data_IF_164896444872
#
_entry.id   IF_164896444872
#
_cell.length_a   1.000
_cell.length_b   1.000
_cell.length_c   1.000
_cell.angle_alpha   90.00
_cell.angle_beta   90.00
_cell.angle_gamma   90.00
#
_symmetry.space_group_name_H-M   'P 1'
#
loop_
_entity.id
_entity.type
_entity.pdbx_description
1 polymer ?
#
# COMPACT_ATOMS: atom_id res chain seq x y z
N UNK A 1 -62.42 -18.10 41.81
CA UNK A 1 -60.85 -18.29 41.72
C UNK A 1 -60.10 -18.78 40.33
N UNK A 2 -60.42 -18.15 39.15
CA UNK A 2 -60.12 -18.67 37.83
C UNK A 2 -58.40 -18.85 37.74
N UNK A 3 -58.08 -19.80 37.30
CA UNK A 3 -56.56 -19.55 37.51
C UNK A 3 -56.35 -19.22 35.73
N UNK A 4 -55.28 -18.04 35.44
CA UNK A 4 -54.61 -17.74 34.32
C UNK A 4 -53.78 -18.52 33.86
N UNK A 5 -53.89 -19.20 32.56
CA UNK A 5 -52.71 -19.87 31.92
C UNK A 5 -52.14 -19.07 31.56
N UNK A 6 -50.70 -19.55 32.06
CA UNK A 6 -48.99 -18.91 31.15
C UNK A 6 -48.86 -19.34 30.04
N UNK A 7 -48.98 -18.15 29.38
CA UNK A 7 -48.36 -19.03 27.31
C UNK A 7 -46.77 -19.25 27.64
N UNK A 8 -46.14 -20.24 26.99
CA UNK A 8 -45.23 -20.31 26.96
C UNK A 8 -44.56 -19.33 25.72
N UNK A 9 -43.68 -18.78 25.51
CA UNK A 9 -43.21 -18.61 24.14
C UNK A 9 -42.49 -19.24 23.30
N UNK A 10 -42.74 -18.71 22.24
CA UNK A 10 -42.60 -19.69 21.23
C UNK A 10 -41.05 -19.42 20.43
N UNK A 11 -39.98 -20.61 20.91
CA UNK A 11 -38.83 -20.26 20.16
C UNK A 11 -38.94 -19.94 18.85
N UNK A 12 -38.03 -19.16 18.29
CA UNK A 12 -37.56 -18.76 17.05
C UNK A 12 -36.80 -19.64 17.04
N UNK A 13 -36.69 -20.25 15.78
CA UNK A 13 -34.89 -20.96 15.39
C UNK A 13 -34.24 -20.21 14.97
N UNK A 14 -32.72 -19.90 15.89
CA UNK A 14 -32.38 -19.38 14.98
C UNK A 14 -31.36 -19.35 13.52
N UNK A 15 -31.97 -19.04 12.61
CA UNK A 15 -31.42 -19.54 11.38
C UNK A 15 -29.88 -19.10 11.34
N UNK A 16 -29.54 -20.53 11.48
CA UNK A 16 -27.84 -20.48 11.24
C UNK A 16 -27.44 -20.21 9.93
N UNK A 17 -27.69 -18.91 8.96
CA UNK A 17 -26.76 -19.19 7.83
C UNK A 17 -25.96 -19.71 7.99
N UNK A 18 -25.02 -20.84 7.56
CA UNK A 18 -23.68 -20.97 7.25
C UNK A 18 -23.41 -20.11 6.14
N UNK A 19 -22.63 -19.06 6.08
CA UNK A 19 -21.94 -18.47 5.37
C UNK A 19 -20.83 -18.85 4.55
N UNK A 20 -21.74 -19.77 3.51
CA UNK A 20 -20.69 -20.34 2.55
C UNK A 20 -19.14 -19.71 2.33
N UNK A 21 -18.51 -20.09 2.88
CA UNK A 21 -16.82 -19.89 2.86
C UNK A 21 -16.47 -19.44 1.55
N UNK A 22 -16.92 -19.57 0.20
CA UNK A 22 -16.59 -19.45 -1.29
C UNK A 22 -15.51 -18.45 -1.34
N UNK A 23 -13.99 -19.21 -1.46
CA UNK A 23 -12.96 -18.71 -1.48
C UNK A 23 -13.51 -17.29 -2.73
N UNK A 24 -13.28 -15.85 -2.78
CA UNK A 24 -12.50 -15.20 -4.08
C UNK A 24 -12.42 -15.55 -5.38
N UNK A 25 -12.73 -15.79 -6.44
CA UNK A 25 -12.59 -16.16 -7.82
C UNK A 25 -12.30 -14.51 -8.36
N UNK A 26 -11.06 -14.27 -8.65
CA UNK A 26 -11.29 -12.91 -9.95
C UNK A 26 -12.35 -13.30 -11.15
N UNK A 27 -12.31 -11.81 -11.42
CA UNK A 27 -12.93 -11.74 -12.68
C UNK A 27 -12.55 -12.47 -13.93
N UNK A 28 -12.47 -13.20 -14.84
CA UNK A 28 -11.40 -13.61 -15.97
C UNK A 28 -11.47 -12.44 -17.04
N UNK A 29 -12.33 -11.63 -17.59
CA UNK A 29 -11.92 -10.54 -18.10
C UNK A 29 -11.67 -9.09 -17.74
N UNK A 30 -10.67 -9.34 -16.29
CA UNK A 30 -10.70 -8.37 -15.56
C UNK A 30 -9.49 -7.12 -16.16
N UNK A 31 -8.71 -7.49 -17.48
CA UNK A 31 -7.78 -7.36 -18.02
C UNK A 31 -7.84 -6.80 -19.19
N UNK A 32 -9.02 -6.82 -20.23
CA UNK A 32 -10.02 -6.26 -21.19
C UNK A 32 -9.76 -4.87 -21.42
N UNK A 33 -9.93 -4.22 -20.20
CA UNK A 33 -10.53 -3.22 -20.26
C UNK A 33 -9.40 -1.49 -19.66
N UNK A 34 -8.79 -2.02 -18.61
CA UNK A 34 -7.79 -1.38 -17.92
C UNK A 34 -6.63 -1.57 -18.62
N UNK A 35 -6.21 0.14 -19.61
CA UNK A 35 -5.40 0.43 -19.41
C UNK A 35 -3.82 0.18 -18.64
N UNK A 36 -2.81 -0.28 -19.34
CA UNK A 36 -1.44 -0.45 -18.53
C UNK A 36 -0.36 0.24 -19.37
N UNK A 37 0.15 1.09 -18.27
CA UNK A 37 1.49 1.55 -19.29
C UNK A 37 2.88 1.39 -18.54
N UNK A 38 3.32 1.48 -19.57
CA UNK A 38 5.18 0.96 -18.67
C UNK A 38 5.59 2.37 -18.00
N UNK A 39 6.58 1.37 -17.10
CA UNK A 39 6.76 2.11 -16.31
C UNK A 39 8.34 3.46 -16.20
N UNK A 40 8.31 3.97 -16.99
CA UNK A 40 9.61 4.24 -17.52
C UNK A 40 10.33 3.66 -18.63
N UNK A 41 11.32 3.32 -18.09
CA UNK A 41 12.35 2.60 -18.92
C UNK A 41 12.28 0.80 -18.35
N UNK A 42 11.50 0.89 -16.94
CA UNK A 42 11.57 -0.85 -16.81
C UNK A 42 10.65 -1.69 -16.85
N UNK A 43 10.69 -2.77 -16.66
CA UNK A 43 9.76 -4.26 -17.28
C UNK A 43 8.14 -3.58 -16.73
N UNK A 44 7.96 -2.95 -15.39
CA UNK A 44 7.11 -2.84 -15.18
C UNK A 44 6.18 -2.19 -15.68
N UNK A 45 4.40 -2.77 -15.55
CA UNK A 45 3.87 -2.06 -16.36
C UNK A 45 2.67 -1.77 -14.77
N UNK A 46 2.37 -0.46 -14.76
CA UNK A 46 0.85 -0.26 -14.16
C UNK A 46 -0.34 0.62 -14.63
N UNK A 47 -1.56 0.13 -14.02
CA UNK A 47 -2.89 0.47 -14.49
C UNK A 47 -3.01 1.97 -14.22
N UNK A 48 -3.37 2.29 -15.01
CA UNK A 48 -4.38 3.75 -15.46
C UNK A 48 -4.29 4.49 -13.99
N UNK A 49 -5.31 3.27 -13.58
CA UNK A 49 -5.51 3.90 -11.79
C UNK A 49 -4.97 2.89 -10.86
N UNK A 50 -4.76 3.49 -9.94
CA UNK A 50 -4.32 2.69 -8.66
C UNK A 50 -5.13 2.96 -7.60
N UNK A 51 -5.62 1.61 -6.84
CA UNK A 51 -6.36 1.97 -5.28
C UNK A 51 -5.24 2.50 -4.37
N UNK A 52 -5.54 3.55 -3.61
CA UNK A 52 -5.00 4.14 -2.59
C UNK A 52 -5.41 3.61 -1.28
N UNK A 53 -4.77 3.20 -0.12
CA UNK A 53 -5.70 2.80 1.00
C UNK A 53 -5.04 3.59 1.85
N UNK A 54 -5.11 5.01 1.44
CA UNK A 54 -5.59 5.89 3.48
C UNK A 54 -6.39 5.81 3.66
N UNK A 55 -7.43 6.15 2.92
CA UNK A 55 -8.75 6.61 3.51
C UNK A 55 -9.71 5.53 3.11
N UNK A 56 -10.40 5.07 4.43
CA UNK A 56 -11.29 3.90 4.29
C UNK A 56 -10.64 2.88 4.50
N UNK A 57 -9.52 2.76 4.83
CA UNK A 57 -8.54 1.48 5.68
C UNK A 57 -8.09 1.17 6.64
N UNK A 58 -8.65 2.43 7.65
CA UNK A 58 -8.42 2.44 8.83
C UNK A 58 -8.92 1.28 9.28
N UNK A 59 -8.77 1.42 10.97
CA UNK A 59 -9.30 0.61 12.41
C UNK A 59 -10.88 0.60 12.57
N UNK A 60 -11.28 2.09 12.11
CA UNK A 60 -12.69 2.26 12.04
C UNK A 60 -13.53 1.68 10.56
N UNK A 61 -12.79 1.45 9.84
CA UNK A 61 -13.81 1.05 8.56
C UNK A 61 -14.39 -0.21 8.60
N UNK A 62 -15.22 -1.25 8.76
CA UNK A 62 -15.41 -3.02 8.64
C UNK A 62 -14.59 -3.31 7.48
N UNK A 63 -14.34 -4.51 8.31
CA UNK A 63 -13.52 -5.23 7.01
C UNK A 63 -14.23 -6.08 5.79
N UNK A 64 -15.38 -5.92 6.02
CA UNK A 64 -15.68 -6.68 4.34
C UNK A 64 -16.23 -5.14 3.25
N UNK A 65 -16.09 -4.43 4.08
CA UNK A 65 -16.18 -2.70 3.16
C UNK A 65 -14.78 -2.63 2.57
N UNK A 66 -13.67 -3.03 3.28
CA UNK A 66 -11.90 -2.50 2.67
C UNK A 66 -12.23 -3.77 1.57
N UNK A 67 -12.78 -5.30 2.04
CA UNK A 67 -12.25 -6.45 1.31
C UNK A 67 -13.27 -6.38 -0.18
N UNK A 68 -14.45 -6.19 0.19
CA UNK A 68 -15.31 -5.26 -1.33
C UNK A 68 -14.67 -4.74 -1.93
N UNK A 69 -13.98 -3.12 -1.65
CA UNK A 69 -13.45 -2.57 -2.24
C UNK A 69 -11.79 -3.19 -3.41
N UNK A 70 -11.02 -4.10 -2.26
CA UNK A 70 -9.87 -4.44 -3.19
C UNK A 70 -10.65 -5.49 -4.09
N UNK A 71 -11.50 -6.40 -4.26
CA UNK A 71 -12.07 -7.27 -4.81
C UNK A 71 -12.56 -6.86 -5.94
N UNK A 72 -13.36 -5.34 -6.03
CA UNK A 72 -13.61 -4.50 -7.34
C UNK A 72 -12.95 -3.65 -7.54
N UNK A 73 -11.68 -3.54 -7.06
CA UNK A 73 -10.54 -2.85 -7.83
C UNK A 73 -10.14 -4.22 -9.15
N UNK A 74 -9.67 -5.40 -8.39
CA UNK A 74 -9.02 -6.05 -9.27
C UNK A 74 -9.56 -6.98 -10.22
N UNK A 75 -11.14 -6.91 -9.70
CA UNK A 75 -12.00 -7.27 -10.94
C UNK A 75 -12.21 -6.56 -12.49
N UNK A 76 -11.81 -5.04 -11.88
CA UNK A 76 -11.46 -3.75 -12.60
C UNK A 76 -10.33 -3.72 -13.29
N UNK A 77 -9.73 -4.88 -12.74
CA UNK A 77 -7.90 -4.70 -13.43
C UNK A 77 -7.18 -3.31 -13.07
N UNK A 78 -7.37 -3.25 -11.73
CA UNK A 78 -6.91 -2.39 -10.95
C UNK A 78 -5.91 -3.72 -10.05
N UNK A 79 -4.92 -3.29 -10.40
CA UNK A 79 -3.14 -4.10 -9.85
C UNK A 79 -2.59 -3.77 -9.22
N UNK A 80 -2.76 -2.88 -9.16
CA UNK A 80 -1.61 -1.82 -8.30
C UNK A 80 -2.21 -0.90 -6.81
N UNK A 81 -1.92 -1.58 -5.55
CA UNK A 81 -2.83 -1.15 -4.42
C UNK A 81 -1.29 -0.17 -3.45
N UNK A 82 -2.11 0.89 -3.35
CA UNK A 82 -0.57 1.78 -2.86
C UNK A 82 -0.88 2.08 -1.43
N UNK A 83 -0.19 1.82 -0.60
CA UNK A 83 -0.11 2.10 0.70
C UNK A 83 1.09 2.78 1.31
N UNK A 84 0.89 3.03 2.71
CA UNK A 84 2.47 3.81 3.41
C UNK A 84 1.86 2.89 4.68
N UNK A 85 3.40 2.86 5.62
CA UNK A 85 3.59 2.87 6.79
C UNK A 85 2.68 3.16 7.91
N UNK A 86 2.54 4.58 7.73
CA UNK A 86 1.40 5.18 8.29
C UNK A 86 0.07 5.66 8.04
N UNK A 87 -0.56 4.81 7.57
CA UNK A 87 -2.07 4.97 6.67
C UNK A 87 -2.42 4.19 7.40
N UNK A 88 -3.68 4.69 8.15
CA UNK A 88 -4.82 4.59 8.72
C UNK A 88 -6.06 5.55 9.33
N UNK A 89 -6.09 5.58 10.65
CA UNK A 89 -6.04 5.71 11.75
C UNK A 89 -6.12 4.48 11.98
N UNK A 90 -5.76 3.70 13.36
CA UNK A 90 -4.24 4.25 13.74
C UNK A 90 -3.39 3.57 12.70
N UNK A 91 -1.90 4.41 12.83
CA UNK A 91 -0.94 4.00 11.72
C UNK A 91 -0.79 2.56 11.46
N UNK A 92 -0.61 2.21 10.87
CA UNK A 92 0.12 0.67 10.43
C UNK A 92 -1.43 -0.33 10.04
N UNK A 93 -2.88 0.42 10.45
CA UNK A 93 -3.65 -0.48 10.24
C UNK A 93 -4.24 -0.30 8.64
N UNK A 94 -3.94 0.23 7.86
CA UNK A 94 -3.84 0.10 6.51
C UNK A 94 -3.50 -1.49 5.83
N UNK A 95 -2.10 -1.46 6.59
CA UNK A 95 -1.18 -2.40 5.89
C UNK A 95 -2.13 -3.70 6.38
N UNK A 96 -1.76 -3.57 7.96
CA UNK A 96 -2.29 -4.86 8.62
C UNK A 96 -3.96 -5.35 8.03
N UNK A 97 -5.09 -4.19 7.97
CA UNK A 97 -6.05 -4.65 7.13
C UNK A 97 -6.28 -5.34 5.70
N UNK A 98 -5.24 -4.92 4.91
CA UNK A 98 -4.44 -5.23 3.40
C UNK A 98 -3.75 -6.73 3.69
N UNK A 99 -3.21 -6.95 4.47
CA UNK A 99 -2.38 -8.22 5.21
C UNK A 99 -3.73 -9.32 5.20
N UNK A 100 -4.95 -9.16 6.36
CA UNK A 100 -5.64 -9.47 6.15
C UNK A 100 -6.58 -9.98 5.11
N UNK A 101 -6.76 -9.06 4.09
CA UNK A 101 -7.35 -9.53 2.67
C UNK A 101 -6.37 -10.16 1.38
N UNK A 102 -5.18 -10.08 1.39
CA UNK A 102 -4.42 -10.56 0.74
C UNK A 102 -4.04 -12.00 1.31
N UNK A 103 -4.38 -12.48 2.89
CA UNK A 103 -4.46 -13.96 2.75
C UNK A 103 -5.64 -14.69 2.22
N UNK A 104 -6.63 -13.89 2.55
CA UNK A 104 -8.10 -14.46 1.94
C UNK A 104 -8.59 -14.86 0.85
N UNK A 105 -7.84 -13.49 0.19
CA UNK A 105 -8.93 -13.30 -0.64
C UNK A 105 -7.78 -13.58 -2.75
N UNK A 106 -6.43 -13.01 -2.17
CA UNK A 106 -5.37 -12.53 -2.91
C UNK A 106 -4.36 -13.37 -2.90
N UNK A 107 -3.56 -14.58 -2.31
CA UNK A 107 -2.84 -15.57 -2.37
C UNK A 107 -2.60 -15.99 -3.23
N UNK A 108 -3.88 -16.61 -4.07
CA UNK A 108 -2.92 -17.02 -5.31
C UNK A 108 -2.98 -15.47 -6.36
N UNK A 109 -3.28 -14.60 -6.45
CA UNK A 109 -2.81 -13.41 -7.18
C UNK A 109 -2.00 -12.69 -6.92
N UNK A 110 -1.11 -13.00 -5.99
CA UNK A 110 0.06 -12.00 -5.43
C UNK A 110 0.76 -12.14 -6.88
N UNK A 111 1.35 -12.78 -7.51
CA UNK A 111 1.90 -12.34 -8.87
C UNK A 111 1.36 -11.63 -9.65
N UNK A 112 0.41 -11.40 -9.75
CA UNK A 112 -0.67 -10.60 -10.56
C UNK A 112 -0.70 -9.13 -9.90
N UNK A 113 -0.24 -8.87 -8.71
CA UNK A 113 -0.62 -8.35 -7.95
C UNK A 113 0.86 -6.68 -7.61
N UNK A 114 0.57 -5.37 -7.64
CA UNK A 114 1.91 -4.44 -7.37
C UNK A 114 1.34 -3.94 -6.18
N UNK A 115 2.04 -4.60 -5.34
CA UNK A 115 2.04 -3.57 -3.92
C UNK A 115 2.97 -2.82 -3.46
N UNK A 116 2.86 -1.54 -3.41
CA UNK A 116 3.48 -0.28 -3.02
C UNK A 116 3.40 -0.64 -1.40
N UNK A 117 4.80 0.28 -0.75
CA UNK A 117 4.52 1.08 0.70
C UNK A 117 5.75 2.22 0.67
N UNK A 118 5.58 2.80 1.49
CA UNK A 118 6.55 3.88 2.37
C UNK A 118 6.99 3.88 3.39
N UNK A 119 7.77 5.09 3.42
CA UNK A 119 8.16 5.23 5.05
C UNK A 119 8.83 6.52 4.75
N UNK A 120 8.62 7.31 6.10
CA UNK A 120 8.81 9.14 6.24
C UNK A 120 8.13 9.83 7.27
N UNK A 121 7.50 9.43 7.76
CA UNK A 121 6.14 10.20 8.67
C UNK A 121 6.03 9.16 9.83
N UNK A 122 5.52 9.65 11.19
CA UNK A 122 6.11 9.91 12.77
C UNK A 122 5.42 7.73 12.34
N UNK A 123 5.88 6.70 12.60
CA UNK A 123 5.27 5.77 13.55
C UNK A 123 5.86 5.07 14.75
N UNK A 124 6.51 5.97 15.72
CA UNK A 124 6.66 5.65 17.27
C UNK A 124 7.33 6.45 17.55
N UNK A 125 7.32 6.87 18.75
CA UNK A 125 8.03 8.01 19.68
C UNK A 125 9.60 7.90 19.93
N UNK A 126 10.02 9.11 19.48
CA UNK A 126 12.01 8.70 19.48
C UNK A 126 12.54 9.50 18.35
N UNK A 127 13.50 9.52 18.69
CA UNK A 127 14.56 10.23 17.69
C UNK A 127 14.83 9.38 16.25
N UNK A 128 14.38 7.88 15.98
CA UNK A 128 14.16 7.22 14.98
C UNK A 128 13.13 6.70 14.25
N UNK A 129 11.68 7.48 14.98
CA UNK A 129 10.54 7.07 14.40
C UNK A 129 9.90 7.81 13.56
N UNK A 130 10.68 8.57 12.57
CA UNK A 130 9.95 9.45 11.25
C UNK A 130 11.33 9.49 10.73
N UNK A 131 11.05 10.27 9.30
CA UNK A 131 12.02 10.79 8.76
C UNK A 131 13.14 9.92 7.41
N UNK A 132 14.24 10.33 7.28
CA UNK A 132 14.73 9.76 5.64
C UNK A 132 16.23 8.70 6.30
N UNK A 133 16.23 8.67 7.90
CA UNK A 133 17.45 7.80 8.05
C UNK A 133 17.39 6.48 7.67
N UNK A 134 18.66 5.77 7.54
CA UNK A 134 18.44 4.44 7.22
C UNK A 134 17.89 3.03 8.30
N UNK A 135 18.16 4.21 9.50
CA UNK A 135 17.52 3.26 10.11
C UNK A 135 16.39 2.36 10.28
N UNK A 136 15.52 4.07 9.87
CA UNK A 136 14.05 4.10 10.33
C UNK A 136 13.50 3.57 8.97
N UNK A 137 14.08 3.87 7.83
CA UNK A 137 13.35 3.18 6.79
C UNK A 137 13.64 1.46 6.18
N UNK A 138 14.80 1.21 7.15
CA UNK A 138 14.98 -0.54 6.58
C UNK A 138 14.15 -1.37 7.91
N UNK A 139 13.95 -0.58 9.19
CA UNK A 139 12.83 -0.84 10.06
C UNK A 139 11.34 -0.65 9.74
N UNK A 140 11.14 0.16 8.87
CA UNK A 140 9.69 0.38 8.92
C UNK A 140 9.50 -0.38 7.51
N UNK A 141 10.55 -0.54 6.91
CA UNK A 141 9.94 -1.59 5.46
C UNK A 141 9.60 -2.95 6.29
N UNK A 142 10.75 -3.69 7.32
CA UNK A 142 10.79 -4.59 7.99
C UNK A 142 8.55 -5.02 8.80
N UNK A 143 8.95 -3.58 9.46
CA UNK A 143 7.64 -3.55 10.40
C UNK A 143 6.28 -3.43 9.02
N UNK A 144 6.41 -2.97 7.85
CA UNK A 144 5.64 -3.06 6.65
C UNK A 144 5.33 -4.15 6.34
N UNK A 145 6.35 -5.46 6.36
CA UNK A 145 6.34 -6.83 5.36
C UNK A 145 5.76 -7.48 6.68
N UNK A 146 5.64 -7.34 7.75
CA UNK A 146 5.16 -8.37 8.78
C UNK A 146 4.05 -7.88 9.19
N UNK A 147 3.62 -6.48 8.82
CA UNK A 147 1.44 -6.16 8.98
C UNK A 147 1.44 -6.81 7.94
N UNK A 148 1.60 -7.15 6.48
CA UNK A 148 1.02 -7.30 5.68
C UNK A 148 1.48 -8.70 5.44
N UNK A 149 1.85 -9.53 5.66
CA UNK A 149 2.55 -11.22 6.28
C UNK A 149 3.17 -11.18 4.69
N UNK A 150 3.73 -10.56 4.16
CA UNK A 150 4.72 -10.93 2.66
C UNK A 150 5.81 -10.64 2.76
N UNK A 151 6.64 -11.47 2.19
CA UNK A 151 8.24 -11.36 1.91
C UNK A 151 9.21 -10.05 1.37
N UNK A 152 7.74 -9.62 0.72
CA UNK A 152 8.64 -8.43 -0.55
C UNK A 152 6.94 -7.59 -0.93
N UNK A 153 7.49 -6.09 -0.79
CA UNK A 153 6.52 -5.29 -1.83
C UNK A 153 7.29 -5.28 -3.54
N UNK A 154 6.45 -4.57 -4.50
CA UNK A 154 7.21 -4.56 -5.75
C UNK A 154 7.91 -3.10 -5.49
N UNK A 155 7.04 -2.04 -5.01
CA UNK A 155 7.69 -1.04 -4.86
C UNK A 155 7.87 -0.26 -3.56
N UNK A 156 9.29 0.52 -2.90
CA UNK A 156 9.31 0.85 -1.56
C UNK A 156 9.67 2.10 -1.95
N UNK A 157 9.21 3.24 -1.10
CA UNK A 157 9.11 4.57 -1.58
C UNK A 157 9.76 5.02 -0.26
N UNK A 158 10.92 6.08 -0.20
CA UNK A 158 11.16 7.54 0.60
C UNK A 158 9.71 8.08 0.34
N UNK A 159 9.33 8.30 1.46
CA UNK A 159 7.44 9.06 1.47
C UNK A 159 7.72 10.60 1.43
N UNK A 160 9.10 11.05 1.77
CA UNK A 160 9.39 12.81 1.81
C UNK A 160 10.59 13.05 1.74
N UNK A 161 11.47 13.39 1.62
CA UNK A 161 12.35 14.18 1.47
C UNK A 161 12.76 14.63 3.28
N UNK A 162 13.70 14.07 3.48
CA UNK A 162 14.09 14.37 4.62
C UNK A 162 15.70 15.57 4.56
N UNK A 163 15.47 16.70 5.08
CA UNK A 163 16.75 17.83 5.16
C UNK A 163 17.89 17.83 6.08
N UNK A 164 17.54 16.87 7.31
CA UNK A 164 18.67 16.64 7.98
C UNK A 164 19.54 15.51 7.73
N UNK A 165 18.84 14.18 7.23
CA UNK A 165 19.55 13.12 6.80
C UNK A 165 20.32 13.48 5.21
N UNK A 166 21.86 12.98 5.02
CA UNK A 166 22.13 13.11 4.02
C UNK A 166 21.41 12.48 2.60
N UNK A 167 21.21 12.59 1.69
CA UNK A 167 20.43 12.59 0.54
C UNK A 167 21.18 10.75 0.18
N UNK A 168 22.79 10.46 0.19
CA UNK A 168 23.16 9.38 -0.14
C UNK A 168 22.75 8.33 1.14
N UNK A 169 22.65 8.84 2.19
CA UNK A 169 22.04 7.46 3.33
C UNK A 169 20.90 7.49 2.90
N UNK A 170 19.84 8.44 2.79
CA UNK A 170 18.53 7.78 2.57
C UNK A 170 18.39 6.82 1.04
N UNK A 171 18.94 7.45 0.21
CA UNK A 171 19.01 6.70 -1.39
C UNK A 171 19.99 5.17 -1.33
N UNK A 172 21.10 4.82 -0.34
CA UNK A 172 21.37 3.82 -0.10
C UNK A 172 20.76 3.25 1.00
N UNK A 173 19.73 3.60 1.83
CA UNK A 173 18.83 2.41 2.62
C UNK A 173 17.38 2.03 1.37
N UNK A 174 17.41 2.58 0.36
CA UNK A 174 16.43 2.17 -0.44
C UNK A 174 17.14 1.09 -1.54
N UNK A 175 18.30 1.45 -1.93
CA UNK A 175 19.18 0.46 -2.60
C UNK A 175 19.27 -0.73 -1.83
N UNK A 176 19.82 -0.68 -0.36
CA UNK A 176 19.73 -2.02 0.50
C UNK A 176 18.62 -2.46 0.60
N UNK A 177 17.14 -2.22 0.48
CA UNK A 177 15.85 -2.31 0.75
C UNK A 177 15.87 -3.29 -0.29
N UNK A 178 16.27 -2.98 -1.59
CA UNK A 178 15.68 -4.08 -3.05
C UNK A 178 17.18 -4.79 -3.19
N UNK A 179 18.36 -4.42 -2.77
CA UNK A 179 19.72 -5.54 -2.84
C UNK A 179 18.84 -7.24 -1.68
N UNK A 180 17.99 -6.35 -0.85
CA UNK A 180 17.51 -7.84 0.48
C UNK A 180 16.69 -8.38 -0.16
N UNK A 181 16.41 -8.23 -1.22
CA UNK A 181 14.91 -8.57 -1.84
C UNK A 181 13.85 -8.24 -1.08
N UNK A 182 13.74 -7.18 -0.27
CA UNK A 182 12.06 -6.78 0.40
C UNK A 182 11.48 -6.22 -0.23
N UNK A 183 12.13 -5.44 -1.69
CA UNK A 183 11.43 -4.61 -2.46
C UNK A 183 12.04 -4.79 -3.59
N UNK A 184 11.07 -5.07 -4.78
CA UNK A 184 11.50 -4.92 -6.30
C UNK A 184 12.15 -3.86 -6.64
N UNK A 185 11.32 -2.42 -6.82
CA UNK A 185 11.98 -1.28 -6.87
C UNK A 185 12.17 -0.58 -6.10
N UNK A 186 12.93 0.89 -6.32
CA UNK A 186 12.91 1.93 -5.31
C UNK A 186 12.07 3.18 -5.91
N UNK A 187 11.59 3.39 -5.53
CA UNK A 187 10.52 5.13 -5.42
C UNK A 187 10.77 6.01 -4.89
N UNK A 188 10.79 7.03 -4.94
CA UNK A 188 10.83 8.75 -4.09
C UNK A 188 9.07 9.49 -3.77
N UNK A 189 8.93 10.02 -2.66
CA UNK A 189 7.70 10.83 -2.97
C UNK A 189 7.46 12.29 -2.75
N UNK A 190 6.73 12.72 -2.86
CA UNK A 190 6.92 14.49 -2.80
C UNK A 190 8.48 15.16 -2.66
N UNK A 191 9.23 14.66 -3.23
CA UNK A 191 10.66 15.68 -3.94
C UNK A 191 9.88 16.35 -4.68
N UNK A 192 10.91 17.67 -4.67
CA UNK A 192 11.09 18.90 -5.63
C UNK A 192 11.78 18.52 -7.08
N UNK A 193 12.36 18.88 -7.93
CA UNK A 193 12.75 18.39 -9.49
C UNK A 193 14.16 18.81 -9.06
N UNK A 194 14.93 19.22 -8.41
CA UNK A 194 16.31 19.47 -7.76
C UNK A 194 16.24 17.78 -7.38
N UNK A 195 16.22 18.03 -5.77
CA UNK A 195 15.69 16.81 -5.32
C UNK A 195 15.60 15.61 -5.84
N UNK A 196 14.91 15.53 -6.69
CA UNK A 196 14.39 14.16 -7.58
C UNK A 196 15.43 13.88 -8.46
N UNK A 197 16.05 15.02 -9.16
CA UNK A 197 17.43 14.98 -9.85
C UNK A 197 18.57 14.13 -9.04
N UNK A 198 19.06 14.73 -8.09
CA UNK A 198 19.99 14.04 -7.17
C UNK A 198 19.93 12.92 -6.96
N UNK A 199 18.47 12.55 -6.37
CA UNK A 199 18.11 11.37 -5.60
C UNK A 199 18.43 10.11 -6.55
N UNK A 200 17.65 10.70 -8.05
CA UNK A 200 18.14 9.53 -9.21
C UNK A 200 19.21 9.28 -9.39
N UNK A 201 20.22 10.57 -9.43
CA UNK A 201 21.84 10.36 -9.99
C UNK A 201 22.27 9.26 -8.49
N UNK A 202 21.97 9.66 -7.70
CA UNK A 202 22.86 8.58 -6.25
C UNK A 202 22.42 7.65 -6.79
N UNK A 203 20.75 6.96 -7.28
CA UNK A 203 20.34 5.06 -6.93
C UNK A 203 20.89 4.91 -8.43
N UNK A 204 20.83 5.75 -9.74
CA UNK A 204 21.79 5.16 -10.80
C UNK A 204 23.18 5.15 -10.12
N UNK A 205 23.74 5.65 -9.66
CA UNK A 205 25.12 5.34 -9.39
C UNK A 205 25.09 4.14 -8.54
N UNK A 206 24.28 3.58 -7.92
CA UNK A 206 24.32 2.31 -6.97
C UNK A 206 23.55 1.35 -7.48
N UNK A 207 23.06 1.52 -8.53
CA UNK A 207 22.86 0.24 -9.64
C UNK A 207 20.98 0.38 -9.37
N UNK A 208 20.99 1.02 -8.74
CA UNK A 208 19.37 0.78 -8.38
C UNK A 208 18.34 1.83 -8.69
N UNK A 209 18.10 1.77 -9.92
CA UNK A 209 17.49 3.17 -10.63
C UNK A 209 15.78 3.42 -10.10
N UNK A 210 15.70 4.64 -9.26
CA UNK A 210 14.32 5.24 -9.63
C UNK A 210 12.98 4.33 -10.42
N UNK A 211 11.70 3.36 -10.60
CA UNK A 211 11.40 3.54 -10.68
C UNK A 211 10.46 4.46 -10.85
N UNK A 212 10.09 5.40 -9.80
CA UNK A 212 8.65 6.08 -9.93
C UNK A 212 9.10 7.02 -9.16
N UNK A 213 8.32 8.21 -9.19
CA UNK A 213 8.08 9.45 -8.29
C UNK A 213 6.45 9.79 -8.33
N UNK A 214 6.32 9.76 -6.76
CA UNK A 214 4.47 10.02 -6.41
C UNK A 214 4.08 11.25 -5.55
N UNK A 215 4.56 12.55 -6.33
CA UNK A 215 4.07 13.58 -5.95
C UNK A 215 2.66 14.00 -5.77
N UNK A 216 2.17 14.61 -5.02
CA UNK A 216 1.00 15.03 -4.67
C UNK A 216 0.47 16.02 -6.17
N UNK A 217 -0.18 15.39 -6.98
CA UNK A 217 -0.65 16.09 -8.23
C UNK A 217 -2.24 15.97 -7.92
N UNK A 218 -3.05 16.85 -8.37
CA UNK A 218 -4.46 17.14 -8.86
C UNK A 218 -5.25 18.24 -9.72
N UNK A 219 -5.94 17.98 -9.74
CA UNK A 219 -6.71 19.60 -10.62
C UNK A 219 -6.32 20.76 -10.33
N UNK A 220 -6.73 20.79 -8.53
CA UNK A 220 -6.35 21.73 -7.72
C UNK A 220 -4.83 22.17 -7.44
N UNK A 221 -3.96 20.82 -7.12
CA UNK A 221 -2.59 21.43 -6.87
C UNK A 221 -1.43 20.69 -7.90
N UNK A 222 -1.18 21.70 -8.81
CA UNK A 222 -0.50 21.80 -9.80
C UNK A 222 1.21 21.98 -9.79
N UNK A 223 1.61 22.09 -8.71
CA UNK A 223 3.26 22.49 -7.94
C UNK A 223 3.95 21.49 -9.00
N UNK A 224 4.04 20.70 -9.24
CA UNK A 224 4.90 19.56 -10.06
C UNK A 224 4.89 20.10 -11.78
N UNK A 225 4.00 20.98 -12.33
CA UNK A 225 4.50 20.78 -13.40
C UNK A 225 4.97 22.79 -13.54
N UNK A 226 4.87 23.30 -12.20
CA UNK A 226 6.21 24.68 -12.55
C UNK A 226 7.29 24.41 -11.90
N UNK A 227 7.40 23.09 -11.17
CA UNK A 227 8.53 22.90 -10.40
C UNK A 227 9.73 22.17 -11.86
N UNK A 228 8.96 21.86 -12.86
CA UNK A 228 10.14 21.03 -14.03
C UNK A 228 10.19 19.62 -13.62
N UNK A 229 9.14 18.88 -13.15
CA UNK A 229 9.01 17.60 -12.82
C UNK A 229 8.33 16.77 -13.92
N UNK A 230 8.03 17.59 -14.87
CA UNK A 230 7.35 17.32 -16.02
C UNK A 230 8.28 16.93 -17.37
#
# INVERSE_FOLDING_TARGET
>A
TTAREISTPMLIPACNQKVSNMSYVAAENRYETMPYRKCGNSGLKLPAISLGLWHNFGGDTPHETKRSLCRTAFDLGITHFDLANNYGPPAGSAESAFGEILREDFRDYRDELIISSKAGYNMWPGPYGEWGSRKYLIASCDASLKRMGIDYVDIFYSHRFDPETPLEETMGALDHIVRSGKALYAGISSYNSKRTRAAVAILNDLGTPCVSHQPSYSILNRWFERDGLK
#
